data_IF_140580914266
#
_entry.id   IF_140580914266
#
_cell.length_a   1.000
_cell.length_b   1.000
_cell.length_c   1.000
_cell.angle_alpha   90.00
_cell.angle_beta   90.00
_cell.angle_gamma   90.00
#
_symmetry.space_group_name_H-M   'P 1'
#
loop_
_entity.id
_entity.type
_entity.pdbx_description
1 polymer ?
#
# COMPACT_ATOMS: atom_id res chain seq x y z
N UNK A 1 22.20 -17.35 -6.20
CA UNK A 1 20.60 -17.70 -6.66
C UNK A 1 20.14 -17.31 -7.78
N UNK A 2 19.40 -17.30 -8.25
CA UNK A 2 19.06 -16.56 -9.94
C UNK A 2 18.51 -15.73 -9.26
N UNK A 3 18.34 -14.67 -10.02
CA UNK A 3 17.65 -13.05 -10.19
C UNK A 3 16.52 -13.33 -9.89
N UNK A 4 15.65 -13.09 -9.02
CA UNK A 4 13.66 -12.85 -8.63
C UNK A 4 13.37 -11.54 -8.78
N UNK A 5 12.66 -10.88 -9.66
CA UNK A 5 11.80 -10.09 -9.75
C UNK A 5 10.61 -9.76 -8.95
N UNK A 6 9.70 -9.03 -8.53
CA UNK A 6 8.92 -8.68 -8.04
C UNK A 6 7.73 -9.17 -8.90
N UNK A 7 7.92 -9.66 -9.93
CA UNK A 7 6.53 -10.48 -11.14
C UNK A 7 6.94 -11.94 -10.81
N UNK A 8 7.97 -12.19 -9.94
CA UNK A 8 8.44 -13.43 -9.69
C UNK A 8 7.52 -14.09 -8.68
N UNK A 9 7.06 -13.50 -7.57
CA UNK A 9 7.00 -13.93 -6.23
C UNK A 9 5.21 -13.59 -5.86
N UNK A 10 4.62 -14.38 -5.26
CA UNK A 10 3.32 -14.26 -4.83
C UNK A 10 3.06 -12.87 -4.14
N UNK A 11 2.29 -11.93 -5.13
CA UNK A 11 1.87 -10.40 -4.80
C UNK A 11 1.34 -10.01 -3.27
N UNK A 12 0.53 -11.22 -2.84
CA UNK A 12 0.51 -10.76 -1.35
C UNK A 12 0.93 -11.15 -0.30
N UNK A 13 1.92 -12.06 -0.64
CA UNK A 13 3.14 -12.21 0.67
C UNK A 13 4.40 -11.04 0.23
N UNK A 14 4.92 -10.95 -0.79
CA UNK A 14 5.24 -9.39 -1.04
C UNK A 14 5.11 -8.32 -0.51
N UNK A 15 3.35 -8.44 -0.69
CA UNK A 15 3.20 -6.80 -0.15
C UNK A 15 3.08 -7.02 1.83
N UNK A 16 2.65 -7.96 1.96
CA UNK A 16 3.10 -7.87 3.66
C UNK A 16 4.31 -7.59 3.88
N UNK A 17 5.54 -8.00 3.28
CA UNK A 17 6.60 -8.05 3.63
C UNK A 17 7.50 -7.09 3.49
N UNK A 18 7.02 -6.03 2.12
CA UNK A 18 7.10 -4.89 2.14
C UNK A 18 6.15 -3.76 3.16
N UNK A 19 5.26 -4.05 3.39
CA UNK A 19 4.58 -3.50 4.60
C UNK A 19 5.84 -3.55 6.01
N UNK A 20 5.88 -4.54 6.23
CA UNK A 20 6.36 -4.99 7.56
C UNK A 20 8.39 -4.61 7.57
N UNK A 21 8.75 -4.36 6.00
CA UNK A 21 9.97 -3.36 5.95
C UNK A 21 9.64 -1.65 6.24
N UNK A 22 8.99 -1.42 5.05
CA UNK A 22 8.48 0.50 5.78
C UNK A 22 8.20 0.99 7.39
N UNK A 23 7.56 -0.65 7.85
CA UNK A 23 7.16 -0.12 8.87
C UNK A 23 8.43 0.15 9.89
N UNK A 24 9.08 -1.21 10.29
CA UNK A 24 10.63 -1.32 10.61
C UNK A 24 11.71 0.09 10.33
N UNK A 25 11.30 0.30 9.01
CA UNK A 25 12.51 1.60 8.22
C UNK A 25 12.20 3.02 9.08
N UNK A 26 11.28 3.01 9.83
CA UNK A 26 10.54 4.28 10.66
C UNK A 26 10.74 5.96 9.40
N UNK A 27 11.04 5.50 8.03
CA UNK A 27 11.56 6.63 7.34
C UNK A 27 9.95 7.10 6.40
N UNK A 28 9.09 6.45 6.97
CA UNK A 28 7.42 6.72 6.64
C UNK A 28 7.04 7.14 7.31
N UNK A 29 6.82 8.80 7.31
CA UNK A 29 5.97 9.76 8.09
C UNK A 29 4.65 9.76 7.32
N UNK A 30 4.02 8.77 8.36
CA UNK A 30 2.41 8.67 8.91
C UNK A 30 1.70 9.74 9.05
N UNK A 31 0.83 9.99 8.17
CA UNK A 31 -0.44 11.14 8.87
C UNK A 31 -0.99 11.22 9.96
N UNK A 32 -1.00 12.19 10.44
CA UNK A 32 -1.76 12.37 12.17
C UNK A 32 -3.13 11.67 12.14
N UNK A 33 -4.53 12.26 10.81
CA UNK A 33 -5.27 11.71 10.90
C UNK A 33 -5.54 10.08 10.48
N UNK A 34 -4.67 9.37 10.55
CA UNK A 34 -4.36 8.04 9.82
C UNK A 34 -5.59 7.09 10.97
N UNK A 35 -5.65 7.31 12.08
CA UNK A 35 -7.11 6.46 13.26
C UNK A 35 -8.38 7.07 13.17
N UNK A 36 -8.05 8.26 12.06
CA UNK A 36 -9.73 8.87 12.07
C UNK A 36 -10.27 8.72 10.75
N UNK A 37 -9.83 8.35 9.75
CA UNK A 37 -10.59 8.43 8.44
C UNK A 37 -10.79 6.83 8.39
N UNK A 38 -11.48 6.79 7.32
CA UNK A 38 -12.04 5.94 6.30
C UNK A 38 -11.02 5.74 5.24
N UNK A 39 -11.09 4.78 4.50
CA UNK A 39 -10.21 5.13 3.20
C UNK A 39 -11.20 5.57 2.15
N UNK A 40 -12.15 5.57 1.86
CA UNK A 40 -13.29 5.87 0.80
C UNK A 40 -14.45 6.33 0.85
N UNK A 41 -15.22 7.02 0.35
CA UNK A 41 -16.49 7.56 0.62
C UNK A 41 -17.69 6.21 1.00
N UNK A 42 -17.60 5.17 0.08
CA UNK A 42 -18.28 3.94 -0.12
C UNK A 42 -18.03 3.53 0.99
N UNK A 43 -17.13 3.42 1.87
CA UNK A 43 -16.86 2.75 2.99
C UNK A 43 -17.35 3.13 4.18
N UNK A 44 -18.22 2.02 4.85
CA UNK A 44 -19.16 2.67 5.99
C UNK A 44 -17.98 2.97 7.32
N UNK A 45 -17.33 1.47 7.58
CA UNK A 45 -16.35 1.59 8.81
C UNK A 45 -14.34 1.79 8.25
N UNK A 46 -14.04 1.92 9.35
CA UNK A 46 -12.22 2.39 9.10
C UNK A 46 -11.95 1.02 8.89
N UNK A 47 -10.43 1.26 8.15
CA UNK A 47 -9.74 -0.38 8.48
C UNK A 47 -9.83 -0.97 9.93
N UNK A 48 -9.54 -2.21 9.81
CA UNK A 48 -9.69 -2.98 10.71
C UNK A 48 -7.78 -2.89 11.33
N UNK A 49 -7.26 -3.17 10.45
CA UNK A 49 -5.46 -3.34 10.66
C UNK A 49 -4.97 -1.41 11.13
N UNK A 50 -4.92 -1.20 12.14
CA UNK A 50 -3.81 -0.04 12.37
C UNK A 50 -2.66 -0.03 11.72
N UNK A 51 -2.13 -0.65 11.55
CA UNK A 51 -1.32 -0.82 9.91
C UNK A 51 -0.95 -0.39 8.54
N UNK A 52 -2.62 -0.26 8.19
CA UNK A 52 -3.66 -0.07 7.00
C UNK A 52 -2.18 1.05 6.03
N UNK A 53 -1.57 2.04 6.69
CA UNK A 53 -1.21 2.38 5.99
C UNK A 53 0.19 2.09 5.18
N UNK A 54 0.78 1.44 6.18
CA UNK A 54 2.08 0.97 5.41
C UNK A 54 1.40 -0.51 4.52
N UNK A 55 0.56 -0.83 4.70
CA UNK A 55 0.21 -2.02 3.59
C UNK A 55 -0.29 -1.12 2.38
N UNK A 56 -0.71 -0.04 2.80
CA UNK A 56 -1.15 0.87 1.63
C UNK A 56 -0.16 1.61 0.67
N UNK A 57 0.71 1.81 1.48
CA UNK A 57 2.05 2.78 0.46
C UNK A 57 3.00 1.28 -0.01
N UNK A 58 2.74 0.13 0.75
CA UNK A 58 3.60 -1.16 -0.26
C UNK A 58 3.05 -1.10 -1.72
N UNK A 59 1.55 -1.61 -1.72
CA UNK A 59 0.30 -1.41 -2.50
C UNK A 59 0.95 -0.99 -3.66
N UNK A 60 1.27 0.64 -3.73
CA UNK A 60 1.02 1.89 -4.21
C UNK A 60 2.24 1.92 -4.57
N UNK A 61 3.49 1.54 -3.91
CA UNK A 61 4.98 1.78 -4.67
C UNK A 61 5.13 0.13 -5.55
N UNK A 62 4.39 -0.66 -5.42
CA UNK A 62 3.84 -2.22 -6.61
C UNK A 62 3.64 -1.66 -7.23
N UNK A 63 2.33 -1.02 -7.28
CA UNK A 63 1.50 -0.46 -7.97
C UNK A 63 2.57 0.17 -9.41
N UNK A 64 3.10 1.54 -8.70
CA UNK A 64 3.74 2.10 -9.57
C UNK A 64 5.40 1.55 -10.25
N UNK A 65 5.88 0.53 -9.64
CA UNK A 65 6.88 -0.21 -9.87
C UNK A 65 5.83 -0.88 -11.50
N UNK A 66 5.23 -1.66 -11.44
CA UNK A 66 4.37 -2.38 -12.44
C UNK A 66 3.73 -1.45 -13.54
N UNK A 67 3.00 -0.46 -13.19
CA UNK A 67 2.89 0.57 -14.20
C UNK A 67 2.97 2.29 -13.72
N UNK A 68 4.18 2.30 -14.61
CA UNK A 68 4.74 4.04 -14.16
C UNK A 68 3.54 4.67 -14.95
N UNK A 69 3.59 6.26 -14.39
CA UNK A 69 2.85 6.93 -15.17
C UNK A 69 1.69 7.44 -14.26
N UNK A 70 1.54 6.29 -12.72
CA UNK A 70 -0.18 6.40 -12.36
C UNK A 70 0.48 7.54 -11.76
N UNK A 71 -0.91 8.75 -11.53
CA UNK A 71 -1.23 10.13 -10.86
C UNK A 71 -2.08 9.55 -9.42
N UNK A 72 -2.60 10.55 -8.97
CA UNK A 72 -3.68 10.67 -7.85
C UNK A 72 -5.03 10.27 -8.34
N UNK A 73 -5.25 10.16 -9.35
CA UNK A 73 -6.43 10.44 -10.02
C UNK A 73 -6.74 8.68 -10.52
N UNK A 74 -5.44 8.21 -11.01
CA UNK A 74 -5.44 6.49 -11.27
C UNK A 74 -5.66 6.05 -9.78
N UNK A 75 -4.60 6.32 -8.87
CA UNK A 75 -4.83 5.25 -7.41
C UNK A 75 -6.47 5.42 -7.01
N UNK A 76 -6.88 6.83 -7.12
CA UNK A 76 -8.27 6.49 -6.50
C UNK A 76 -9.60 5.34 -6.97
N UNK A 77 -9.38 5.63 -8.61
CA UNK A 77 -9.80 4.30 -9.66
C UNK A 77 -9.23 3.02 -9.36
N UNK A 78 -8.23 2.87 -9.12
CA UNK A 78 -7.47 1.15 -8.20
C UNK A 78 -8.38 1.05 -7.24
N UNK A 79 -8.21 1.58 -6.51
CA UNK A 79 -8.93 1.89 -4.89
C UNK A 79 -10.26 2.28 -4.35
N UNK A 80 -10.46 2.49 -5.36
CA UNK A 80 -12.28 3.06 -5.59
C UNK A 80 -13.02 2.02 -6.11
N UNK A 81 -13.35 1.00 -5.08
CA UNK A 81 -14.70 0.28 -5.42
C UNK A 81 -15.56 0.54 -6.34
#
# INVERSE_FOLDING_TARGET
MPRVTVKDVHQQEFLRALAAFLRKSWKLKVPEWVDTVKLAEHKELAPCDENWFYTRAASTARHLYLRGGAGVGSMTKIYGG
#
